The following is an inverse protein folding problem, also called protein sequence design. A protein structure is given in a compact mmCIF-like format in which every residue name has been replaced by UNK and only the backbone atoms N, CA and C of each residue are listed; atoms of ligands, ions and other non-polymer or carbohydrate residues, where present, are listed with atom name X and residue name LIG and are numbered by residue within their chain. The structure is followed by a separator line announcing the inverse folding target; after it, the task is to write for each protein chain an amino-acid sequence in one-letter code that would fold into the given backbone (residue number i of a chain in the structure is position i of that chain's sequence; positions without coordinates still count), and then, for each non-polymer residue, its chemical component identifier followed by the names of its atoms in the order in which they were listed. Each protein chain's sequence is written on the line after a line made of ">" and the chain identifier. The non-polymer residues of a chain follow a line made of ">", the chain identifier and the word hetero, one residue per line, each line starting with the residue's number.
data_IF_759586678627
#
_entry.id   IF_759586678627
#
_cell.length_a   1.000
_cell.length_b   1.000
_cell.length_c   1.000
_cell.angle_alpha   90.00
_cell.angle_beta   90.00
_cell.angle_gamma   90.00
#
_symmetry.space_group_name_H-M   'P 1'
#
loop_
_entity.id
_entity.type
_entity.pdbx_description
1 polymer ?
#
# COMPACT_ATOMS: atom_id res chain seq x y z
N UNK A 1 -8.72 -16.74 -7.14
CA UNK A 1 -7.95 -18.09 -7.60
C UNK A 1 -9.05 -19.36 -6.78
N UNK A 2 -9.61 -20.64 -8.08
CA UNK A 2 -9.63 -21.42 -7.39
C UNK A 2 -9.13 -21.91 -7.02
N UNK A 3 -8.56 -22.78 -5.67
CA UNK A 3 -7.32 -23.67 -5.31
C UNK A 3 -6.95 -24.68 -6.20
N UNK A 4 -6.27 -24.70 -6.60
CA UNK A 4 -5.77 -26.07 -7.49
C UNK A 4 -5.08 -26.71 -6.94
N UNK A 5 -5.32 -28.25 -6.15
CA UNK A 5 -4.37 -28.99 -5.40
C UNK A 5 -3.04 -29.44 -6.00
N UNK A 6 -2.24 -28.73 -4.78
CA UNK A 6 -1.10 -29.29 -5.27
C UNK A 6 -0.89 -30.94 -5.80
N UNK A 7 -0.43 -30.88 -6.90
CA UNK A 7 -0.05 -32.54 -7.60
C UNK A 7 1.28 -32.78 -6.60
N UNK A 8 1.39 -33.36 -5.54
CA UNK A 8 2.53 -33.91 -4.40
C UNK A 8 1.75 -34.93 -3.53
N UNK A 9 0.89 -35.45 -3.30
CA UNK A 9 1.00 -36.79 -2.01
C UNK A 9 -0.03 -37.78 -2.94
N UNK A 10 0.55 -38.66 -2.81
CA UNK A 10 0.17 -40.03 -2.80
C UNK A 10 -1.57 -40.11 -2.68
N UNK A 11 -2.28 -39.86 -4.12
CA UNK A 11 -3.97 -40.27 -3.93
C UNK A 11 -4.25 -41.53 -3.12
N UNK A 12 -4.08 -41.20 -1.98
CA UNK A 12 -5.19 -42.65 -1.08
C UNK A 12 -6.71 -42.84 -1.46
N UNK A 13 -6.74 -43.61 -2.36
CA UNK A 13 -8.26 -43.70 -3.05
C UNK A 13 -8.77 -44.19 -1.38
N UNK A 14 -9.65 -43.07 -1.10
CA UNK A 14 -10.54 -43.31 -0.24
C UNK A 14 -11.44 -43.93 -0.74
N UNK A 15 -11.94 -45.02 -0.03
CA UNK A 15 -13.57 -45.82 -0.11
C UNK A 15 -14.69 -45.13 -0.51
N UNK A 16 -15.58 -45.36 -1.30
CA UNK A 16 -16.73 -44.90 -1.14
C UNK A 16 -17.51 -44.15 0.09
N UNK A 17 -17.37 -45.30 1.19
CA UNK A 17 -17.71 -45.13 2.33
C UNK A 17 -17.06 -43.62 3.03
N UNK A 18 -15.93 -43.57 3.09
CA UNK A 18 -15.18 -42.57 3.36
C UNK A 18 -15.23 -40.84 2.54
N UNK A 19 -15.58 -41.32 1.46
CA UNK A 19 -16.06 -39.90 0.16
C UNK A 19 -17.58 -39.86 1.09
N UNK A 20 -18.38 -40.98 1.28
CA UNK A 20 -19.87 -40.63 1.85
C UNK A 20 -19.73 -39.51 3.02
N UNK A 21 -18.96 -40.34 3.87
CA UNK A 21 -18.46 -39.68 5.17
C UNK A 21 -18.03 -38.61 5.46
N UNK A 22 -17.05 -38.09 4.27
CA UNK A 22 -16.71 -36.71 4.01
C UNK A 22 -17.23 -35.77 3.47
N UNK A 23 -18.25 -36.44 2.42
CA UNK A 23 -19.49 -35.16 2.02
C UNK A 23 -20.38 -34.96 3.13
N UNK A 24 -20.97 -36.04 3.66
CA UNK A 24 -21.80 -35.34 4.85
C UNK A 24 -21.23 -34.51 5.89
N UNK A 25 -20.12 -34.52 6.22
CA UNK A 25 -19.09 -33.68 7.48
C UNK A 25 -19.18 -32.32 6.54
N UNK A 26 -18.93 -32.27 5.49
CA UNK A 26 -18.75 -30.87 4.60
C UNK A 26 -20.49 -30.37 4.41
N UNK A 27 -21.07 -30.90 3.98
CA UNK A 27 -22.71 -30.12 3.68
C UNK A 27 -22.95 -29.63 5.31
N UNK A 28 -22.51 -30.35 6.29
CA UNK A 28 -23.42 -29.90 7.73
C UNK A 28 -22.17 -28.70 8.03
N UNK A 29 -21.35 -28.36 8.00
CA UNK A 29 -19.55 -27.66 7.98
C UNK A 29 -20.73 -26.25 7.04
N UNK A 30 -20.29 -26.65 5.87
CA UNK A 30 -20.14 -24.99 4.79
C UNK A 30 -21.95 -24.98 4.29
N UNK A 31 -22.65 -26.00 4.23
CA UNK A 31 -23.86 -25.69 4.25
C UNK A 31 -25.13 -25.04 5.54
N UNK A 32 -25.03 -25.80 6.71
CA UNK A 32 -25.66 -26.04 7.83
C UNK A 32 -25.24 -24.88 8.80
N UNK A 33 -23.98 -25.11 8.42
CA UNK A 33 -23.00 -23.65 9.62
C UNK A 33 -22.82 -24.23 10.90
N UNK A 34 -22.55 -25.84 10.69
CA UNK A 34 -22.65 -26.71 12.20
C UNK A 34 -21.38 -26.41 12.65
N UNK A 35 -20.68 -26.58 14.02
CA UNK A 35 -19.16 -26.48 14.59
C UNK A 35 -19.02 -27.87 14.51
N UNK A 36 -17.82 -27.98 14.10
CA UNK A 36 -16.96 -29.14 14.13
C UNK A 36 -17.32 -30.03 15.21
N UNK A 37 -17.68 -29.30 16.37
CA UNK A 37 -17.93 -30.10 17.75
C UNK A 37 -19.35 -30.97 17.44
N UNK A 38 -20.60 -30.41 17.07
CA UNK A 38 -22.13 -30.65 16.63
C UNK A 38 -21.97 -31.74 16.26
N UNK A 39 -21.19 -31.35 14.79
CA UNK A 39 -20.76 -32.81 13.90
C UNK A 39 -20.49 -34.10 14.38
N UNK A 40 -19.41 -34.00 15.24
CA UNK A 40 -18.50 -34.65 15.66
C UNK A 40 -19.40 -35.76 16.78
N UNK A 41 -20.64 -34.90 17.45
CA UNK A 41 -21.45 -35.59 18.16
C UNK A 41 -22.68 -36.37 17.24
N UNK A 42 -23.04 -35.98 15.86
CA UNK A 42 -23.82 -36.96 15.07
C UNK A 42 -23.43 -37.82 14.12
N UNK A 43 -22.23 -37.10 14.12
CA UNK A 43 -21.45 -38.60 13.38
C UNK A 43 -20.73 -39.61 14.06
N UNK A 44 -20.87 -39.86 15.21
CA UNK A 44 -20.14 -40.47 16.14
C UNK A 44 -18.78 -40.76 16.34
N UNK A 45 -17.72 -39.34 16.04
CA UNK A 45 -16.93 -39.28 15.57
C UNK A 45 -16.19 -38.03 16.50
N UNK A 46 -14.50 -38.16 16.51
CA UNK A 46 -14.16 -36.75 17.12
C UNK A 46 -13.95 -35.61 15.97
N UNK A 47 -14.00 -34.49 17.00
CA UNK A 47 -13.52 -33.51 16.37
C UNK A 47 -12.54 -32.79 15.02
N UNK A 48 -11.26 -33.82 15.61
CA UNK A 48 -10.16 -33.90 15.15
C UNK A 48 -10.99 -35.34 13.57
N UNK A 49 -11.21 -36.21 13.99
CA UNK A 49 -11.84 -36.96 12.71
C UNK A 49 -12.83 -36.21 11.73
N UNK A 50 -13.76 -34.85 12.26
CA UNK A 50 -14.33 -34.45 11.50
C UNK A 50 -13.72 -33.12 10.55
N UNK A 51 -12.07 -32.70 11.57
CA UNK A 51 -11.42 -31.92 10.67
C UNK A 51 -10.52 -32.38 9.85
N UNK A 52 -10.31 -33.77 9.75
CA UNK A 52 -10.03 -34.78 8.37
C UNK A 52 -10.73 -34.86 7.77
N UNK A 53 -11.96 -34.98 7.76
CA UNK A 53 -13.01 -35.35 6.80
C UNK A 53 -13.33 -34.03 5.80
N UNK A 54 -13.32 -33.10 6.76
CA UNK A 54 -13.49 -31.59 5.64
C UNK A 54 -12.00 -31.39 4.76
N UNK A 55 -10.86 -31.83 5.34
CA UNK A 55 -10.10 -31.97 4.66
C UNK A 55 -10.00 -32.64 3.60
N UNK A 56 -10.20 -33.90 3.81
CA UNK A 56 -10.54 -35.18 2.64
C UNK A 56 -11.36 -35.23 1.83
N UNK A 57 -12.78 -34.23 1.97
CA UNK A 57 -13.62 -33.47 1.11
C UNK A 57 -13.12 -32.24 0.55
N UNK A 58 -12.49 -31.23 0.63
CA UNK A 58 -11.61 -30.43 -0.52
C UNK A 58 -10.87 -31.28 -0.98
N UNK A 59 -9.52 -32.14 -0.34
CA UNK A 59 -8.60 -32.86 -1.21
C UNK A 59 -9.35 -33.63 -2.71
N UNK A 60 -10.63 -34.05 -2.18
CA UNK A 60 -11.53 -35.28 -3.06
C UNK A 60 -12.19 -34.18 -4.07
N UNK A 61 -12.17 -33.54 -4.15
CA UNK A 61 -12.97 -32.32 -4.81
C UNK A 61 -14.73 -32.83 -4.88
N UNK A 62 -14.83 -32.88 -3.32
CA UNK A 62 -16.09 -33.03 -2.92
C UNK A 62 -16.61 -31.24 -2.88
N UNK A 63 -15.77 -30.79 -2.41
CA UNK A 63 -16.04 -29.15 -2.28
C UNK A 63 -15.19 -28.34 -2.55
N UNK A 64 -16.29 -27.45 -3.53
CA UNK A 64 -15.12 -26.53 -3.89
C UNK A 64 -15.52 -25.22 -3.44
N UNK A 65 -14.49 -24.26 -2.81
CA UNK A 65 -14.84 -22.77 -2.35
C UNK A 65 -14.56 -21.97 -3.89
N UNK A 66 -15.40 -20.75 -3.67
CA UNK A 66 -15.18 -20.58 -4.55
C UNK A 66 -15.57 -18.71 -4.14
N UNK A 67 -14.27 -18.00 -3.99
CA UNK A 67 -14.23 -16.46 -3.59
C UNK A 67 -14.54 -15.89 -4.77
N UNK A 68 -15.52 -14.90 -4.69
CA UNK A 68 -16.28 -13.86 -6.25
C UNK A 68 -15.68 -12.85 -5.24
N UNK A 69 -14.69 -12.46 -6.35
CA UNK A 69 -13.72 -10.80 -5.69
C UNK A 69 -14.46 -9.86 -6.92
N UNK A 70 -15.22 -8.68 -6.20
CA UNK A 70 -15.96 -7.72 -6.98
C UNK A 70 -15.13 -7.32 -8.52
N UNK A 71 -16.36 -6.96 -8.78
CA UNK A 71 -15.55 -6.99 -10.74
C UNK A 71 -14.98 -5.48 -10.73
N UNK A 72 -14.93 -4.70 -9.45
CA UNK A 72 -13.71 -3.50 -9.85
C UNK A 72 -12.63 -3.63 -9.30
N UNK A 73 -12.38 -4.88 -8.61
CA UNK A 73 -11.15 -5.06 -8.65
C UNK A 73 -10.12 -6.25 -9.09
N UNK A 74 -9.09 -6.50 -9.29
CA UNK A 74 -8.06 -7.47 -10.12
C UNK A 74 -7.04 -8.34 -8.82
N UNK A 75 -7.96 -9.65 -8.35
CA UNK A 75 -7.66 -10.38 -7.15
C UNK A 75 -6.55 -11.11 -7.29
N UNK A 76 -6.44 -11.30 -8.97
CA UNK A 76 -5.19 -12.64 -9.31
C UNK A 76 -3.89 -11.49 -9.68
N UNK A 77 -4.27 -9.86 -10.29
CA UNK A 77 -2.68 -9.03 -10.30
C UNK A 77 -2.71 -8.87 -8.63
N UNK A 78 -3.46 -8.54 -8.01
CA UNK A 78 -3.12 -8.46 -6.52
C UNK A 78 -2.56 -9.66 -5.78
N UNK A 79 -2.67 -10.68 -5.54
CA UNK A 79 -2.09 -12.06 -5.06
C UNK A 79 -0.35 -12.14 -6.10
N UNK A 80 -1.01 -11.85 -7.26
CA UNK A 80 0.37 -12.45 -8.22
C UNK A 80 1.93 -11.36 -7.60
N UNK A 81 1.34 -9.70 -7.62
CA UNK A 81 2.37 -8.58 -6.97
C UNK A 81 2.57 -9.10 -5.37
N UNK A 82 1.65 -9.26 -4.85
CA UNK A 82 2.33 -9.39 -3.33
C UNK A 82 3.20 -10.69 -2.60
N UNK A 83 2.70 -11.70 -4.24
CA UNK A 83 4.12 -12.61 -3.34
C UNK A 83 5.46 -12.30 -4.67
N UNK A 84 5.13 -11.37 -5.42
CA UNK A 84 6.52 -11.19 -6.02
C UNK A 84 7.57 -10.32 -5.37
N UNK A 85 6.54 -9.46 -4.63
CA UNK A 85 7.63 -8.73 -4.05
C UNK A 85 7.37 -8.39 -2.59
N UNK A 86 6.76 -9.87 -1.83
CA UNK A 86 6.75 -10.19 -0.49
C UNK A 86 6.14 -9.00 0.52
N UNK A 87 5.37 -7.95 0.12
CA UNK A 87 4.53 -6.88 0.55
C UNK A 87 3.55 -7.48 1.26
N UNK A 88 3.13 -6.87 2.64
CA UNK A 88 1.74 -7.59 3.47
C UNK A 88 0.09 -7.85 2.83
N UNK A 89 0.19 -6.35 1.97
CA UNK A 89 -1.22 -5.98 1.04
C UNK A 89 -0.95 -5.41 0.00
N UNK A 90 -1.70 -5.83 -1.49
CA UNK A 90 -2.26 -5.43 -2.98
C UNK A 90 -3.15 -5.29 -3.03
N UNK A 91 -3.27 -4.31 -3.48
CA UNK A 91 -5.34 -4.14 -4.03
C UNK A 91 -4.71 -2.92 -5.92
N UNK A 92 -5.55 -3.80 -6.27
CA UNK A 92 -5.65 -3.75 -8.03
C UNK A 92 -6.98 -3.13 -8.66
N UNK A 93 -7.45 -1.74 -8.70
CA UNK A 93 -8.48 -1.00 -8.96
C UNK A 93 -8.66 -1.41 -10.79
N UNK A 94 -9.94 -1.48 -11.03
CA UNK A 94 -10.41 -1.31 -12.48
C UNK A 94 -10.73 -0.15 -12.87
N UNK A 95 -10.08 0.63 -12.78
CA UNK A 95 -10.77 2.03 -13.60
C UNK A 95 -12.22 1.66 -14.60
N UNK A 96 -12.91 2.62 -14.36
CA UNK A 96 -14.18 2.75 -15.61
C UNK A 96 -13.32 3.77 -16.97
N UNK A 97 -12.45 4.60 -16.38
CA UNK A 97 -11.84 5.11 -17.42
C UNK A 97 -10.13 5.33 -17.68
N UNK A 98 -9.62 4.65 -18.73
CA UNK A 98 -8.32 4.15 -18.82
C UNK A 98 -6.99 5.30 -18.59
N UNK A 99 -7.24 7.01 -18.61
CA UNK A 99 -7.14 7.89 -18.63
C UNK A 99 -6.36 8.05 -17.04
N UNK A 100 -5.02 8.97 -17.29
CA UNK A 100 -4.66 9.20 -15.82
C UNK A 100 -5.36 10.08 -14.98
N UNK A 101 -6.47 10.35 -15.47
CA UNK A 101 -7.18 10.80 -14.29
C UNK A 101 -8.12 9.78 -13.60
N UNK A 102 -8.79 9.53 -15.11
CA UNK A 102 -9.14 8.08 -14.26
C UNK A 102 -8.76 7.51 -13.39
N UNK A 103 -8.19 6.56 -13.77
CA UNK A 103 -6.84 6.01 -12.73
C UNK A 103 -6.46 6.65 -11.81
N UNK A 104 -6.52 7.67 -11.35
CA UNK A 104 -5.98 8.49 -10.24
C UNK A 104 -7.32 8.45 -9.62
N UNK A 105 -8.14 8.99 -10.04
CA UNK A 105 -9.98 8.93 -9.01
C UNK A 105 -9.88 7.61 -8.69
N UNK A 106 -10.02 6.64 -9.24
CA UNK A 106 -10.57 4.86 -9.22
C UNK A 106 -9.50 4.57 -7.76
N UNK A 107 -7.86 4.98 -7.87
CA UNK A 107 -6.63 4.61 -6.49
C UNK A 107 -7.00 5.73 -5.83
N UNK A 108 -7.76 6.60 -5.72
CA UNK A 108 -7.80 7.77 -4.57
C UNK A 108 -8.93 7.25 -4.17
N UNK A 109 -9.95 7.07 -4.47
CA UNK A 109 -11.10 6.44 -4.21
C UNK A 109 -11.59 5.17 -3.23
N UNK A 110 -10.31 4.24 -3.50
CA UNK A 110 -10.30 3.19 -3.68
C UNK A 110 -9.16 3.18 -1.51
N UNK A 111 -8.36 3.74 -1.67
CA UNK A 111 -7.38 3.95 -0.83
C UNK A 111 -8.13 5.18 0.15
N UNK A 112 -9.13 5.71 0.17
CA UNK A 112 -9.98 7.06 0.99
C UNK A 112 -10.61 5.75 1.65
N UNK A 113 -11.65 4.48 1.02
CA UNK A 113 -12.29 3.72 1.72
C UNK A 113 -11.20 2.67 2.80
N UNK A 114 -10.53 2.58 2.02
CA UNK A 114 -9.40 1.46 3.36
C UNK A 114 -8.98 2.44 4.38
N UNK A 115 -8.80 3.85 4.14
CA UNK A 115 -8.77 4.65 5.06
C UNK A 115 -10.00 4.67 6.29
N UNK A 116 -10.91 4.93 5.65
CA UNK A 116 -12.13 5.30 6.37
C UNK A 116 -12.26 3.81 7.34
N UNK A 117 -12.32 2.80 6.84
CA UNK A 117 -12.11 1.11 7.04
C UNK A 117 -11.35 0.94 8.86
N UNK A 118 -10.43 1.75 7.71
CA UNK A 118 -8.76 0.98 9.09
C UNK A 118 -7.71 1.97 9.82
N UNK A 119 -8.75 3.17 9.56
CA UNK A 119 -8.24 4.20 10.53
C UNK A 119 -9.07 4.40 12.08
N UNK A 120 -8.28 4.87 12.85
CA UNK A 120 -9.24 4.91 14.15
C UNK A 120 -8.63 6.35 14.47
N UNK A 121 -8.93 6.57 16.21
CA UNK A 121 -8.75 7.69 17.17
C UNK A 121 -7.09 7.52 17.22
N UNK A 122 -6.68 6.83 17.34
CA UNK A 122 -5.24 6.66 18.49
C UNK A 122 -4.32 6.23 17.01
N UNK A 123 -4.76 7.10 15.46
CA UNK A 123 -3.67 6.76 14.55
C UNK A 123 -3.11 8.08 14.24
N UNK A 124 -1.53 8.12 13.82
CA UNK A 124 -1.25 9.56 13.51
C UNK A 124 -0.56 9.03 11.70
N UNK A 125 -1.47 9.53 11.15
CA UNK A 125 -1.32 9.31 9.79
C UNK A 125 -0.77 10.13 8.59
N UNK A 126 0.07 9.94 8.23
CA UNK A 126 1.11 10.72 7.65
C UNK A 126 0.76 10.56 5.65
N UNK A 127 0.69 11.73 5.35
CA UNK A 127 0.17 12.21 3.76
C UNK A 127 1.32 13.18 3.40
N UNK A 128 1.70 11.59 2.60
CA UNK A 128 2.73 12.47 0.98
C UNK A 128 1.67 13.73 0.79
N UNK A 129 2.39 14.26 -0.55
CA UNK A 129 2.23 15.42 -1.12
C UNK A 129 2.14 15.01 -3.03
N UNK A 130 0.93 15.49 -3.75
CA UNK A 130 1.32 15.16 -5.10
C UNK A 130 -0.10 14.85 -5.87
N UNK A 131 -0.48 14.99 -6.95
CA UNK A 131 -1.70 14.85 -7.49
C UNK A 131 -2.44 13.75 -7.07
N UNK A 132 -2.51 12.72 -6.82
CA UNK A 132 -2.78 11.21 -6.19
C UNK A 132 -3.20 11.50 -4.71
N UNK A 133 -2.62 11.85 -3.83
CA UNK A 133 -3.00 12.68 -2.51
C UNK A 133 -3.88 13.72 -2.24
N UNK A 134 -3.91 14.59 -3.26
CA UNK A 134 -4.87 15.63 -3.33
C UNK A 134 -6.32 15.15 -3.58
N UNK A 135 -6.20 14.07 -4.76
CA UNK A 135 -7.32 13.31 -4.90
C UNK A 135 -8.36 12.52 -3.78
N UNK A 136 -6.91 11.80 -3.20
CA UNK A 136 -7.15 11.03 -1.97
C UNK A 136 -7.77 12.36 -0.47
N UNK A 137 -7.41 13.03 -0.80
CA UNK A 137 -7.98 13.89 0.41
C UNK A 137 -9.18 14.69 0.49
N UNK A 138 -9.30 15.10 -1.29
CA UNK A 138 -11.04 15.31 -1.73
C UNK A 138 -11.93 14.28 -1.54
N UNK A 139 -11.59 13.01 -1.55
CA UNK A 139 -12.18 11.85 -1.49
C UNK A 139 -12.91 11.51 -0.34
N UNK A 140 -11.89 11.48 0.75
CA UNK A 140 -12.40 11.52 2.38
C UNK A 140 -13.37 12.92 2.78
N UNK A 141 -14.44 11.20 3.50
CA UNK A 141 -15.65 12.30 3.93
C UNK A 141 -16.49 11.38 5.01
N UNK A 142 -15.65 10.16 5.68
CA UNK A 142 -15.92 9.33 7.14
C UNK A 142 -15.34 10.49 8.24
N UNK A 143 -16.13 10.36 9.17
CA UNK A 143 -15.48 10.94 10.66
C UNK A 143 -14.40 9.50 11.16
N UNK A 144 -13.07 10.04 11.14
CA UNK A 144 -11.98 9.39 11.66
C UNK A 144 -11.25 10.01 12.71
N UNK A 145 -11.20 11.39 13.00
CA UNK A 145 -11.01 11.60 14.40
C UNK A 145 -9.54 11.78 14.99
N UNK A 146 -9.00 10.91 13.83
CA UNK A 146 -7.02 11.02 14.03
C UNK A 146 -6.08 12.32 13.71
N UNK A 147 -5.23 11.67 13.76
CA UNK A 147 -3.82 12.71 13.93
C UNK A 147 -3.37 12.90 12.23
N UNK A 148 -3.81 13.43 11.20
CA UNK A 148 -3.27 13.93 10.08
C UNK A 148 -1.64 14.51 10.42
N UNK A 149 -0.41 14.23 9.76
CA UNK A 149 0.62 14.85 9.65
C UNK A 149 1.42 15.02 8.26
N UNK A 150 1.89 16.11 8.00
CA UNK A 150 2.70 16.54 6.96
C UNK A 150 3.81 15.85 6.73
N UNK A 151 4.15 15.16 5.74
CA UNK A 151 5.49 13.80 5.42
C UNK A 151 6.69 14.57 5.23
N UNK A 152 6.29 15.90 4.29
CA UNK A 152 7.84 16.24 3.35
C UNK A 152 7.09 17.98 3.57
N UNK A 153 8.42 18.80 3.41
CA UNK A 153 8.76 20.08 2.74
C UNK A 153 7.51 20.53 1.38
N UNK A 154 7.66 21.26 1.60
CA UNK A 154 6.37 21.94 -0.09
C UNK A 154 7.53 21.92 -0.82
N UNK A 155 7.12 22.03 -2.44
CA UNK A 155 7.67 22.30 -3.68
C UNK A 155 6.62 23.30 -3.98
N UNK A 156 6.57 24.50 -4.98
CA UNK A 156 5.60 24.79 -5.60
C UNK A 156 5.54 24.12 -6.55
N UNK A 157 4.60 23.90 -7.02
CA UNK A 157 4.02 23.42 -8.87
C UNK A 157 2.75 23.71 -9.29
N UNK A 158 3.20 23.90 -10.52
CA UNK A 158 1.99 24.62 -11.43
C UNK A 158 1.07 24.23 -11.71
N UNK A 159 1.08 22.77 -11.88
CA UNK A 159 -0.03 21.75 -11.57
C UNK A 159 -0.44 21.13 -10.90
N UNK A 160 0.22 21.53 -9.84
CA UNK A 160 -0.46 20.87 -7.74
C UNK A 160 -1.73 22.66 -7.67
N UNK A 161 -2.76 22.54 -7.61
CA UNK A 161 -3.08 24.24 -7.11
C UNK A 161 -2.52 24.25 -5.25
N UNK A 162 -2.53 22.48 -4.64
CA UNK A 162 -2.98 22.98 -3.54
C UNK A 162 -1.28 22.69 -2.41
N UNK A 163 -1.14 23.55 -1.57
CA UNK A 163 0.07 23.04 -0.88
C UNK A 163 0.01 21.70 -0.10
N UNK A 164 1.12 21.20 0.17
CA UNK A 164 1.66 20.20 1.27
C UNK A 164 0.27 20.06 2.79
N UNK A 165 0.39 22.00 2.96
CA UNK A 165 -0.46 22.13 4.22
C UNK A 165 -1.48 22.14 3.77
N UNK A 166 -1.71 22.56 2.89
CA UNK A 166 -3.56 22.48 2.34
C UNK A 166 -4.53 21.54 2.35
N UNK A 167 -3.34 20.12 1.60
CA UNK A 167 -3.76 18.96 1.50
C UNK A 167 -4.42 18.49 2.87
N UNK A 168 -2.99 18.30 3.66
CA UNK A 168 -3.44 17.94 5.56
C UNK A 168 -4.38 18.14 6.00
N UNK A 169 -4.62 19.76 6.12
CA UNK A 169 -5.84 20.35 6.97
C UNK A 169 -6.72 20.30 5.91
N UNK A 170 -7.07 20.15 4.71
CA UNK A 170 -8.45 19.40 4.25
C UNK A 170 -8.46 18.41 4.26
N UNK A 171 -7.66 16.91 4.38
CA UNK A 171 -7.62 15.82 5.26
C UNK A 171 -8.31 15.46 6.29
N UNK A 172 -8.14 16.32 7.48
CA UNK A 172 -7.97 16.18 8.83
C UNK A 172 -9.73 17.55 8.76
N UNK A 173 -10.05 18.08 7.82
CA UNK A 173 -11.48 19.33 8.48
C UNK A 173 -12.38 17.87 8.02
N UNK A 174 -12.25 17.38 6.69
CA UNK A 174 -13.16 16.62 6.25
C UNK A 174 -13.68 15.29 6.92
N UNK A 175 -12.83 15.30 8.06
CA UNK A 175 -12.49 13.98 8.83
C UNK A 175 -12.82 14.09 10.02
N UNK A 176 -13.23 15.22 10.56
CA UNK A 176 -13.19 15.70 11.98
C UNK A 176 -11.87 15.71 12.70
N UNK A 177 -10.75 15.63 12.03
CA UNK A 177 -9.69 14.75 12.55
C UNK A 177 -8.30 16.42 13.21
N UNK A 178 -7.46 16.00 13.04
CA UNK A 178 -6.37 16.70 13.58
C UNK A 178 -5.08 17.14 12.48
N UNK A 179 -4.28 18.04 12.37
CA UNK A 179 -3.59 18.19 11.31
C UNK A 179 -2.33 18.91 11.71
N UNK A 180 -0.97 18.30 12.00
CA UNK A 180 0.01 18.35 12.14
C UNK A 180 0.88 19.29 10.81
N UNK A 181 1.32 20.11 10.49
CA UNK A 181 1.96 20.41 9.29
C UNK A 181 3.14 21.15 9.60
N UNK A 182 3.87 22.07 8.98
CA UNK A 182 5.40 22.74 9.22
C UNK A 182 5.29 23.73 7.43
N UNK A 183 5.93 24.76 7.79
CA UNK A 183 6.44 25.47 6.67
C UNK A 183 7.95 25.44 6.42
N UNK A 184 8.53 24.46 5.43
CA UNK A 184 9.30 24.30 5.01
C UNK A 184 9.73 23.32 3.68
N UNK A 185 10.99 24.34 2.96
CA UNK A 185 11.14 23.94 1.59
C UNK A 185 11.13 21.87 1.94
N UNK A 186 10.88 21.20 0.57
CA UNK A 186 11.08 20.14 0.35
C UNK A 186 12.93 19.31 0.43
N UNK A 187 13.43 20.64 -0.08
CA UNK A 187 14.63 20.74 0.09
C UNK A 187 15.75 21.97 -0.04
N UNK A 188 16.56 21.90 0.15
CA UNK A 188 17.41 22.98 0.48
C UNK A 188 18.76 22.93 -0.10
N UNK A 189 19.79 23.39 -0.74
CA UNK A 189 21.25 23.74 -1.16
C UNK A 189 22.17 23.08 -0.34
N UNK A 190 22.12 23.31 0.92
CA UNK A 190 22.70 22.03 1.90
C UNK A 190 22.25 21.81 3.65
N UNK A 191 23.19 21.02 3.93
CA UNK A 191 23.25 20.51 5.06
C UNK A 191 22.79 21.53 6.80
N UNK A 192 23.49 22.89 6.28
CA UNK A 192 23.73 23.70 7.61
C UNK A 192 22.32 24.35 7.70
N UNK A 193 21.89 24.58 6.24
CA UNK A 193 20.34 25.25 6.04
C UNK A 193 19.76 24.56 6.62
N UNK A 194 19.89 23.06 6.36
CA UNK A 194 18.50 22.13 6.64
C UNK A 194 18.20 21.80 8.29
N UNK A 195 19.79 21.61 8.76
CA UNK A 195 19.79 21.68 10.20
C UNK A 195 19.20 23.45 10.84
N UNK A 196 19.41 24.32 10.61
CA UNK A 196 19.08 25.40 10.85
C UNK A 196 17.30 25.42 10.93
N UNK A 197 16.60 24.78 9.65
CA UNK A 197 15.15 24.88 9.43
C UNK A 197 14.90 23.78 10.55
N UNK A 198 15.17 22.53 10.55
CA UNK A 198 14.88 21.61 11.42
C UNK A 198 15.14 22.14 13.38
N UNK A 199 16.00 22.68 13.60
CA UNK A 199 16.04 23.63 14.40
C UNK A 199 15.20 24.26 15.05
N UNK A 200 14.33 24.87 13.86
CA UNK A 200 13.48 26.33 14.40
C UNK A 200 11.98 25.29 14.94
N UNK A 201 11.61 25.66 16.38
CA UNK A 201 10.55 25.17 17.30
C UNK A 201 9.54 24.80 16.15
N UNK A 202 8.77 25.29 15.67
CA UNK A 202 7.80 24.75 14.60
C UNK A 202 7.58 23.59 13.78
N UNK A 203 9.12 23.74 13.05
CA UNK A 203 9.60 22.78 12.17
C UNK A 203 9.52 21.74 13.28
N UNK A 204 10.39 21.51 14.10
CA UNK A 204 11.17 20.47 15.41
C UNK A 204 9.77 19.71 15.31
N UNK A 205 9.12 20.40 16.32
CA UNK A 205 7.69 19.77 16.98
C UNK A 205 6.94 19.22 16.21
N UNK A 206 6.77 19.13 14.44
CA UNK A 206 5.83 18.46 13.88
C UNK A 206 6.61 17.93 13.31
N UNK A 207 8.13 17.88 12.83
CA UNK A 207 8.68 16.63 12.38
C UNK A 207 8.94 15.49 13.62
N UNK A 208 8.81 15.81 14.73
CA UNK A 208 8.90 14.84 15.99
C UNK A 208 7.55 13.77 15.80
N UNK A 209 6.26 14.53 15.15
CA UNK A 209 5.56 13.56 14.63
C UNK A 209 5.69 12.28 13.89
N UNK A 210 6.58 12.85 13.00
CA UNK A 210 7.17 11.30 11.82
C UNK A 210 7.76 10.15 12.66
N UNK A 211 7.32 10.08 13.92
CA UNK A 211 8.36 9.04 14.37
C UNK A 211 7.34 8.27 15.24
N UNK A 212 6.02 9.15 15.43
CA UNK A 212 4.57 8.39 15.66
C UNK A 212 4.00 7.93 14.64
N UNK A 213 4.34 7.71 13.30
CA UNK A 213 3.37 7.18 12.45
C UNK A 213 3.33 5.65 12.72
N UNK A 214 2.00 5.66 12.63
CA UNK A 214 0.66 4.29 12.22
C UNK A 214 0.58 3.91 11.03
N UNK A 215 0.43 5.06 10.17
CA UNK A 215 0.29 5.16 8.86
C UNK A 215 0.63 5.88 8.05
N UNK A 216 1.37 5.87 6.76
CA UNK A 216 1.30 6.46 5.88
C UNK A 216 1.42 6.56 4.41
N UNK A 217 0.44 7.47 3.80
CA UNK A 217 0.13 7.34 2.37
C UNK A 217 0.72 8.16 1.44
N UNK A 218 1.76 7.48 0.82
CA UNK A 218 2.83 8.23 -0.20
C UNK A 218 2.24 8.03 -1.81
N UNK A 219 3.17 8.49 -2.56
CA UNK A 219 3.01 8.23 -3.64
C UNK A 219 4.51 7.81 -4.19
N UNK A 220 4.42 6.98 -5.17
CA UNK A 220 5.75 6.38 -5.90
C UNK A 220 5.80 7.75 -7.15
N UNK A 221 6.88 8.56 -6.69
CA UNK A 221 8.06 9.23 -8.27
C UNK A 221 8.79 8.55 -8.85
N UNK A 222 8.65 8.36 -10.24
CA UNK A 222 9.70 7.92 -11.00
C UNK A 222 10.70 9.13 -11.01
N UNK A 223 11.96 8.67 -11.51
CA UNK A 223 13.40 9.77 -11.41
C UNK A 223 13.06 10.56 -12.86
N UNK A 224 12.25 10.99 -13.29
CA UNK A 224 12.17 12.20 -14.37
C UNK A 224 11.10 13.06 -14.15
N UNK A 225 11.49 14.24 -14.84
CA UNK A 225 10.71 15.68 -14.80
C UNK A 225 9.65 15.74 -14.96
N UNK A 226 8.72 15.68 -13.79
CA UNK A 226 7.28 15.97 -13.82
C UNK A 226 6.67 14.53 -12.93
N UNK A 227 7.51 13.65 -13.10
CA UNK A 227 7.16 12.39 -12.28
C UNK A 227 8.02 12.14 -10.92
N UNK A 228 9.09 13.13 -10.57
CA UNK A 228 9.45 13.36 -9.14
C UNK A 228 9.57 14.30 -8.71
N UNK A 229 8.95 14.52 -7.40
CA UNK A 229 9.42 15.97 -6.74
C UNK A 229 10.51 16.22 -6.29
N UNK A 230 10.70 15.30 -6.02
CA UNK A 230 13.03 15.53 -5.47
C UNK A 230 13.28 16.03 -6.22
N UNK A 231 13.28 15.19 -7.78
CA UNK A 231 14.13 15.62 -8.76
C UNK A 231 13.89 17.43 -9.61
N UNK A 232 12.52 17.44 -9.37
CA UNK A 232 12.11 18.68 -9.81
C UNK A 232 12.18 19.95 -8.96
N UNK A 233 12.79 19.23 -7.38
CA UNK A 233 13.09 20.89 -6.65
C UNK A 233 14.90 20.85 -6.62
N UNK A 234 15.75 19.93 -7.43
CA UNK A 234 16.84 19.90 -7.12
C UNK A 234 17.76 21.10 -8.97
N UNK A 235 18.78 21.51 -8.45
CA UNK A 235 19.36 22.03 -9.72
C UNK A 235 20.05 20.69 -10.89
N UNK A 236 20.62 20.73 -11.78
CA UNK A 236 20.61 20.55 -12.60
C UNK A 236 22.04 19.62 -12.57
N UNK A 237 22.81 19.95 -11.61
CA UNK A 237 24.19 19.12 -11.42
C UNK A 237 23.53 18.20 -10.67
N UNK A 238 22.94 18.41 -9.04
CA UNK A 238 22.20 17.09 -8.41
C UNK A 238 21.64 16.40 -9.17
N UNK A 239 20.91 16.81 -10.17
CA UNK A 239 20.24 15.73 -10.95
C UNK A 239 20.86 14.59 -11.76
N UNK A 240 21.76 15.65 -12.38
CA UNK A 240 23.05 14.57 -13.17
C UNK A 240 23.70 13.71 -11.81
N UNK A 241 24.31 14.42 -11.22
CA UNK A 241 25.20 13.35 -9.97
C UNK A 241 23.81 12.34 -9.45
N UNK A 242 23.00 12.37 -9.16
CA UNK A 242 21.92 11.25 -8.56
C UNK A 242 21.47 10.92 -9.54
N UNK A 243 21.49 10.85 -11.15
CA UNK A 243 20.86 10.19 -12.45
C UNK A 243 22.18 8.99 -12.36
N UNK A 244 23.65 9.93 -12.18
CA UNK A 244 24.80 8.45 -12.34
C UNK A 244 24.90 8.03 -11.25
N UNK A 245 24.25 7.97 -9.93
CA UNK A 245 24.74 7.16 -8.82
C UNK A 245 23.42 6.17 -8.98
N UNK A 246 22.33 6.40 -9.89
CA UNK A 246 21.48 5.26 -10.14
C UNK A 246 19.98 5.63 -9.52
N UNK A 247 19.59 6.55 -9.31
CA UNK A 247 18.38 6.99 -8.67
C UNK A 247 17.31 6.65 -9.77
N UNK A 248 16.28 5.68 -9.41
CA UNK A 248 15.20 4.87 -10.22
C UNK A 248 14.23 5.77 -9.83
N UNK A 249 13.53 5.96 -8.17
CA UNK A 249 12.85 6.31 -8.14
C UNK A 249 12.69 6.84 -6.80
N UNK A 250 11.45 7.78 -6.09
CA UNK A 250 11.60 8.26 -4.48
C UNK A 250 10.30 8.40 -4.07
N UNK A 251 10.25 8.05 -2.96
CA UNK A 251 8.84 8.25 -1.79
C UNK A 251 9.40 9.26 -1.03
N UNK A 252 8.72 10.30 -1.02
CA UNK A 252 8.54 11.09 -0.44
C UNK A 252 10.15 12.05 -0.18
N UNK A 253 10.76 12.54 -1.22
CA UNK A 253 12.25 12.31 -0.63
C UNK A 253 13.33 11.60 -0.42
N UNK A 254 12.92 9.84 -0.19
CA UNK A 254 13.77 8.78 0.06
C UNK A 254 14.35 8.76 -1.27
N UNK A 255 15.44 8.48 -1.70
CA UNK A 255 15.60 8.04 -2.85
C UNK A 255 15.96 6.30 -2.82
N UNK A 256 15.80 5.52 -3.85
CA UNK A 256 15.56 4.43 -4.39
C UNK A 256 16.36 4.11 -6.12
N UNK A 257 17.35 3.52 -5.71
CA UNK A 257 17.82 2.68 -6.41
C UNK A 257 17.46 1.60 -7.09
N UNK A 258 18.75 0.46 -7.90
CA UNK A 258 18.34 -0.97 -8.66
C UNK A 258 18.04 -1.79 -7.69
N UNK A 259 17.30 -2.81 -7.59
CA UNK A 259 17.23 -3.81 -6.48
C UNK A 259 16.33 -3.10 -4.98
N UNK A 260 16.07 -2.23 -5.19
CA UNK A 260 15.37 -1.50 -3.68
C UNK A 260 16.41 -0.67 -2.70
N UNK A 261 17.80 -0.22 -3.20
CA UNK A 261 18.52 0.09 -2.67
C UNK A 261 18.39 1.39 -2.40
N UNK A 262 18.13 2.13 -1.34
CA UNK A 262 18.32 3.28 -0.56
C UNK A 262 19.68 3.94 -1.09
N UNK A 263 19.25 5.27 -1.43
CA UNK A 263 20.79 6.29 -1.61
C UNK A 263 20.82 7.16 -1.15
N UNK A 264 21.50 7.36 -0.01
CA UNK A 264 21.53 8.39 0.82
C UNK A 264 22.40 9.62 0.51
N UNK A 265 21.71 10.23 -0.57
CA UNK A 265 22.85 11.71 -0.99
C UNK A 265 21.70 13.03 -1.23
N UNK A 266 20.96 12.85 -0.61
CA UNK A 266 20.02 14.29 -0.34
C UNK A 266 19.55 14.20 1.51
N UNK A 267 19.60 12.86 2.25
CA UNK A 267 19.01 12.91 3.14
C UNK A 267 19.19 14.27 4.48
N UNK A 268 20.54 14.69 4.05
CA UNK A 268 21.08 15.89 5.34
C UNK A 268 19.89 17.20 4.50
N UNK A 269 20.08 17.25 3.57
CA UNK A 269 18.87 18.26 3.09
C UNK A 269 17.72 18.39 2.80
N UNK A 270 17.04 17.29 2.69
CA UNK A 270 15.48 16.63 2.56
C UNK A 270 14.97 17.33 4.01
N UNK A 271 14.18 18.13 4.33
CA UNK A 271 13.19 18.12 5.21
C UNK A 271 11.93 17.58 5.25
N UNK A 272 11.62 16.25 5.75
CA UNK A 272 10.44 15.97 6.16
C UNK A 272 10.96 14.10 6.59
N UNK A 273 9.74 13.00 6.16
CA UNK A 273 10.54 12.02 6.71
C UNK A 273 11.57 11.26 6.82
N UNK A 274 12.39 10.07 6.75
CA UNK A 274 13.13 9.32 6.71
C UNK A 274 12.68 8.32 6.42
N UNK A 275 13.56 7.28 5.48
CA UNK A 275 13.93 5.89 4.97
C UNK A 275 13.48 5.79 6.80
N UNK A 276 14.68 5.72 7.50
CA UNK A 276 14.18 4.96 8.76
C UNK A 276 13.24 4.87 9.49
N UNK A 277 12.26 6.10 9.55
CA UNK A 277 10.95 6.44 9.65
C UNK A 277 9.33 5.12 9.18
N UNK A 278 10.02 5.55 7.44
CA UNK A 278 9.25 4.80 6.82
C UNK A 278 8.97 3.09 6.97
N UNK A 279 10.46 2.74 7.39
CA UNK A 279 10.80 1.22 7.72
C UNK A 279 9.83 1.04 9.06
N UNK A 280 9.67 2.04 10.02
CA UNK A 280 9.53 1.60 11.06
C UNK A 280 8.09 2.03 11.50
N UNK A 281 7.18 2.98 10.34
CA UNK A 281 6.29 3.44 10.18
C UNK A 281 5.09 1.53 9.62
N UNK A 282 4.19 0.91 10.60
CA UNK A 282 3.20 -0.06 10.63
C UNK A 282 2.82 -0.18 9.50
N UNK A 283 2.09 0.54 8.55
CA UNK A 283 1.38 0.56 7.25
C UNK A 283 1.79 1.48 6.49
N UNK A 284 3.13 1.22 5.74
CA UNK A 284 2.80 2.62 3.89
C UNK A 284 2.21 2.15 3.28
N UNK A 285 1.36 3.09 3.40
CA UNK A 285 0.63 2.84 2.12
C UNK A 285 1.21 3.43 0.84
N UNK A 286 0.96 2.87 -0.14
CA UNK A 286 1.83 3.98 -1.73
C UNK A 286 0.57 3.38 -2.41
N UNK A 287 0.33 4.49 -3.44
CA UNK A 287 -0.42 4.92 -4.53
C UNK A 287 0.27 4.89 -5.68
N UNK A 288 0.06 4.34 -6.68
CA UNK A 288 0.86 4.00 -8.21
C UNK A 288 -0.05 4.01 -8.94
N UNK A 289 0.02 4.83 -10.12
CA UNK A 289 -0.66 5.23 -11.11
C UNK A 289 0.36 5.99 -11.89
N UNK A 290 -0.04 5.64 -14.03
CA UNK A 290 0.19 5.96 -14.61
C UNK A 290 1.81 4.76 -14.86
N UNK A 291 1.48 4.11 -16.46
CA UNK A 291 2.08 3.08 -16.88
C UNK A 291 3.37 3.49 -16.78
N UNK A 292 4.23 4.53 -17.09
CA UNK A 292 5.50 4.93 -17.10
C UNK A 292 6.16 4.82 -16.05
N UNK A 293 5.31 4.30 -14.56
CA UNK A 293 6.12 4.52 -13.76
C UNK A 293 5.92 3.11 -12.84
N UNK A 294 6.42 1.68 -13.93
CA UNK A 294 6.45 0.48 -13.87
C UNK A 294 7.49 0.25 -13.47
N UNK A 295 8.95 0.53 -13.80
CA UNK A 295 10.59 0.25 -13.20
C UNK A 295 10.14 1.31 -11.74
N UNK A 296 10.01 1.97 -11.65
CA UNK A 296 10.07 3.08 -10.61
C UNK A 296 8.91 2.03 -9.22
N UNK A 297 8.31 2.03 -9.73
CA UNK A 297 7.22 1.49 -8.29
C UNK A 297 7.31 -0.18 -8.37
N UNK A 298 8.19 -1.41 -9.40
CA UNK A 298 8.85 -2.48 -8.85
C UNK A 298 10.02 -2.12 -8.08
N UNK A 299 10.63 -0.81 -8.47
CA UNK A 299 12.00 -0.89 -7.73
C UNK A 299 11.59 -0.31 -5.92
N UNK A 300 10.71 0.74 -5.62
CA UNK A 300 10.04 1.24 -4.34
C UNK A 300 9.36 -0.11 -3.45
N UNK A 301 8.39 -1.58 -3.70
CA UNK A 301 8.31 -2.49 -4.11
C UNK A 301 9.47 -3.57 -3.04
N UNK A 302 10.46 -3.52 -3.99
CA UNK A 302 11.69 -4.00 -3.70
C UNK A 302 12.77 -3.60 -2.89
N UNK A 303 11.99 -1.83 -2.05
CA UNK A 303 12.99 -1.42 -0.90
C UNK A 303 12.47 -1.86 0.56
N UNK A 304 11.51 -2.49 0.55
CA UNK A 304 11.05 -2.80 1.84
C UNK A 304 10.37 -1.45 2.31
N UNK A 305 10.45 -0.36 1.75
CA UNK A 305 9.66 1.11 2.51
C UNK A 305 8.05 1.04 2.44
N UNK A 306 7.10 0.41 1.52
CA UNK A 306 6.14 -0.24 1.38
C UNK A 306 5.82 -1.13 1.95
N UNK A 307 4.38 -1.45 2.81
CA UNK A 307 3.80 -2.54 3.18
C UNK A 307 2.56 -2.75 2.26
N UNK A 308 1.79 -1.61 1.93
CA UNK A 308 0.71 -2.23 0.74
C UNK A 308 0.65 -1.13 0.12
N UNK A 309 0.17 -1.37 -1.73
CA UNK A 309 0.40 -1.09 -2.83
C UNK A 309 -1.30 -0.99 -2.81
N UNK A 310 -1.87 0.46 -3.72
CA UNK A 310 -3.04 0.68 -4.18
C UNK A 310 -2.56 1.14 -5.72
N UNK A 311 -2.66 0.67 -6.79
CA UNK A 311 -2.53 0.91 -7.91
C UNK A 311 -3.74 0.34 -9.09
N UNK A 312 -4.16 0.41 -10.42
CA UNK A 312 -4.49 -0.04 -11.26
C UNK A 312 -4.25 -1.61 -11.93
N UNK A 313 -5.17 -1.80 -12.76
CA UNK A 313 -4.59 -3.03 -13.20
C UNK A 313 -3.69 -3.06 -14.96
N UNK A 314 -3.71 -1.75 -15.26
CA UNK A 314 -2.76 -1.62 -16.34
C UNK A 314 -0.84 -1.77 -16.10
N UNK A 315 -1.16 -0.80 -14.38
CA UNK A 315 0.13 -0.28 -14.16
C UNK A 315 0.89 -1.73 -13.51
N UNK A 316 -0.07 -2.56 -13.19
CA UNK A 316 0.04 -3.74 -12.42
C UNK A 316 0.37 -4.76 -13.14
N UNK A 317 0.28 -5.17 -14.52
CA UNK A 317 0.91 -5.86 -15.58
C UNK A 317 2.12 -5.20 -15.75
N UNK A 318 2.33 -4.15 -15.78
CA UNK A 318 3.72 -3.74 -16.38
C UNK A 318 4.72 -3.96 -15.44
N UNK A 319 3.97 -3.38 -13.88
CA UNK A 319 5.13 -4.06 -12.92
C UNK A 319 5.28 -5.69 -12.65
N UNK A 320 4.52 -6.20 -12.99
CA UNK A 320 5.00 -8.01 -12.88
C UNK A 320 5.95 -7.73 -14.53
N UNK A 321 5.97 -7.26 -15.55
CA UNK A 321 6.86 -7.72 -16.57
C UNK A 321 8.20 -6.91 -16.24
N UNK A 322 8.77 -6.15 -15.36
CA UNK A 322 9.73 -5.56 -15.31
C UNK A 322 10.51 -7.05 -14.50
N UNK A 323 11.91 -7.07 -14.90
CA UNK A 323 13.26 -7.53 -14.30
C UNK A 323 13.53 -7.35 -12.60
#
# INVERSE_FOLDING_TARGET
>A
MAKTPARGAASRRLSTSALALAAAAARRFYVEGLTKVEIARQLGVSRFKVARLLADAQEAGLVQIQVVVPSSLDGDLADALRERFGIRAVYVVRPEDDSIQGQRRAVAAFTAGLLEESVTAEDVVGLAWGRSISQLAATLSATLGCRFVQLSGALPRPDVEESAVELVRRAAEATGSSATTFYAPLAVPDAATADALRSQSGISEALAELDRLTKAVVSVGAWRPGESTALDALGDGDREALTAAGVVAEVTGVLVGPGGKEIDALSDRVIGVTGPQLHATPDVIAMACGDLRAEATATVLRSGLVSTLVTHDSLARSVLATT
#
